data_IF_465914322240
#
_entry.id   IF_465914322240
#
_cell.length_a   1.000
_cell.length_b   1.000
_cell.length_c   1.000
_cell.angle_alpha   90.00
_cell.angle_beta   90.00
_cell.angle_gamma   90.00
#
_symmetry.space_group_name_H-M   'P 1'
#
loop_
_entity.id
_entity.type
_entity.pdbx_description
1 polymer ?
#
# COMPACT_ATOMS: atom_id res chain seq x y z
N UNK A 1 14.74 12.41 24.68
CA UNK A 1 15.86 12.76 23.31
C UNK A 1 15.62 11.71 22.80
N UNK A 2 15.91 11.29 21.01
CA UNK A 2 15.65 9.89 20.14
C UNK A 2 16.10 8.71 20.95
N UNK A 3 17.48 8.84 21.03
CA UNK A 3 17.94 7.74 21.75
C UNK A 3 17.43 6.75 22.94
N UNK A 4 16.55 7.97 23.71
CA UNK A 4 15.86 7.04 25.21
C UNK A 4 14.52 6.49 24.37
N UNK A 5 14.31 7.20 23.49
CA UNK A 5 12.57 6.53 22.50
C UNK A 5 13.16 5.12 22.21
N UNK A 6 14.19 5.12 21.30
CA UNK A 6 14.80 4.14 20.97
C UNK A 6 15.23 2.65 22.09
N UNK A 7 16.44 3.02 23.10
CA UNK A 7 16.54 2.29 24.04
C UNK A 7 15.21 1.95 25.05
N UNK A 8 13.83 2.37 25.10
CA UNK A 8 12.61 1.88 25.79
C UNK A 8 11.86 0.96 24.77
N UNK A 9 12.19 1.40 23.54
CA UNK A 9 11.34 0.28 22.48
C UNK A 9 12.25 -0.77 22.86
N UNK A 10 13.77 -1.29 22.79
CA UNK A 10 14.11 -2.30 22.56
C UNK A 10 13.68 -3.16 23.90
N UNK A 11 13.26 -2.71 24.50
CA UNK A 11 12.85 -3.20 26.36
C UNK A 11 11.71 -3.32 26.50
N UNK A 12 10.91 -3.38 25.45
CA UNK A 12 9.17 -3.70 25.71
C UNK A 12 8.66 -4.53 24.46
N UNK A 13 9.54 -5.50 24.06
CA UNK A 13 9.56 -6.22 23.26
C UNK A 13 8.52 -7.74 23.18
N UNK A 14 8.23 -7.58 24.54
CA UNK A 14 6.86 -8.57 24.77
C UNK A 14 5.59 -8.21 24.23
N UNK A 15 5.17 -9.15 23.20
CA UNK A 15 3.99 -9.05 22.36
C UNK A 15 2.63 -8.80 23.39
N UNK A 16 2.67 -8.40 24.76
CA UNK A 16 1.65 -7.55 25.72
C UNK A 16 1.72 -6.55 25.66
N UNK A 17 2.66 -5.63 25.39
CA UNK A 17 2.81 -4.39 25.86
C UNK A 17 3.02 -4.03 24.54
N UNK A 18 2.96 -4.37 23.44
CA UNK A 18 2.99 -3.43 21.82
C UNK A 18 1.61 -2.23 21.72
N UNK A 19 0.43 -2.93 22.32
CA UNK A 19 -0.65 -2.07 22.16
C UNK A 19 -0.28 -0.48 23.05
N UNK A 20 0.15 -0.96 24.43
CA UNK A 20 0.62 0.02 25.31
C UNK A 20 1.57 1.19 24.56
N UNK A 21 2.42 0.45 24.01
CA UNK A 21 3.64 1.11 23.16
C UNK A 21 2.91 2.22 22.25
N UNK A 22 2.44 1.91 21.12
CA UNK A 22 1.39 2.32 20.25
C UNK A 22 0.72 3.41 21.12
N UNK A 23 -0.33 3.43 21.71
CA UNK A 23 -0.73 4.24 22.69
C UNK A 23 -0.25 5.36 23.32
N UNK A 24 0.63 4.79 23.59
CA UNK A 24 1.40 6.17 24.29
C UNK A 24 2.42 6.92 23.56
N UNK A 25 3.17 6.36 22.24
CA UNK A 25 3.62 6.68 20.86
C UNK A 25 2.57 7.52 20.15
N UNK A 26 1.22 7.49 20.29
CA UNK A 26 0.22 7.90 19.57
C UNK A 26 -0.20 9.51 20.42
N UNK A 27 -0.61 9.13 21.35
CA UNK A 27 -1.14 10.30 22.59
C UNK A 27 0.13 11.56 23.13
N UNK A 28 1.02 11.10 22.90
CA UNK A 28 2.47 11.89 23.04
C UNK A 28 2.60 12.64 21.40
N UNK A 29 2.54 11.88 20.42
CA UNK A 29 2.82 12.20 18.76
C UNK A 29 1.35 13.57 18.82
N UNK A 30 0.20 13.19 19.47
CA UNK A 30 -1.23 14.44 19.10
C UNK A 30 -0.65 15.24 19.90
N UNK A 31 -0.07 15.38 21.29
CA UNK A 31 -0.02 16.60 21.94
C UNK A 31 1.59 17.51 21.49
N UNK A 32 2.14 16.80 20.38
CA UNK A 32 3.46 17.63 20.04
C UNK A 32 3.08 17.92 18.67
N UNK A 33 2.80 19.38 18.68
CA UNK A 33 3.27 19.50 17.23
C UNK A 33 4.61 20.40 17.01
N UNK A 34 5.51 19.52 16.60
CA UNK A 34 6.17 19.85 15.81
C UNK A 34 7.09 19.01 15.13
N UNK A 35 7.53 19.86 13.30
CA UNK A 35 7.76 19.26 12.16
C UNK A 35 7.64 17.93 11.60
N UNK A 36 6.72 17.91 10.99
CA UNK A 36 5.84 16.71 10.32
C UNK A 36 7.24 15.92 9.67
N UNK A 37 8.32 16.30 9.68
CA UNK A 37 9.36 15.79 8.57
C UNK A 37 10.15 14.41 9.78
N UNK A 38 9.80 15.07 11.11
CA UNK A 38 10.16 13.89 12.18
C UNK A 38 9.34 13.00 12.36
N UNK A 39 8.56 13.58 12.31
CA UNK A 39 7.13 12.17 12.47
C UNK A 39 7.13 11.33 11.05
N UNK A 40 7.57 11.53 9.83
CA UNK A 40 6.75 10.51 8.59
C UNK A 40 8.21 9.74 8.52
N UNK A 41 9.72 10.27 8.68
CA UNK A 41 10.80 9.87 9.43
C UNK A 41 10.53 8.55 10.32
N UNK A 42 10.21 8.93 11.48
CA UNK A 42 9.93 7.38 12.37
C UNK A 42 8.69 6.66 11.74
N UNK A 43 7.65 7.10 11.18
CA UNK A 43 6.68 6.23 10.77
C UNK A 43 7.29 5.03 9.36
N UNK A 44 8.32 5.68 8.67
CA UNK A 44 8.65 4.77 7.67
C UNK A 44 10.20 3.90 8.30
N UNK A 45 10.59 4.87 8.70
CA UNK A 45 11.50 3.31 10.44
C UNK A 45 10.90 2.14 10.98
N UNK A 46 10.11 2.62 11.46
CA UNK A 46 8.74 1.45 12.05
C UNK A 46 8.19 0.36 11.18
N UNK A 47 8.25 1.17 9.78
CA UNK A 47 7.63 -0.14 8.73
C UNK A 47 8.83 -0.68 8.51
N UNK A 48 10.07 -0.58 7.43
CA UNK A 48 11.14 -0.56 7.83
C UNK A 48 11.36 -1.83 8.72
N UNK A 49 11.33 -1.44 9.85
CA UNK A 49 11.86 -2.59 11.42
C UNK A 49 10.99 -3.45 11.42
N UNK A 50 9.32 -3.29 11.49
CA UNK A 50 8.50 -4.48 11.28
C UNK A 50 8.92 -5.05 9.72
N UNK A 51 8.74 -4.84 8.95
CA UNK A 51 9.72 -5.31 7.78
C UNK A 51 10.77 -6.52 8.52
N UNK A 52 11.65 -6.35 8.33
CA UNK A 52 12.63 -7.05 9.21
C UNK A 52 12.92 -7.99 10.04
N UNK A 53 12.11 -7.41 11.01
CA UNK A 53 11.40 -8.30 12.41
C UNK A 53 10.27 -9.66 12.22
N UNK A 54 9.20 -8.97 11.37
CA UNK A 54 8.46 -9.84 11.24
C UNK A 54 8.50 -10.22 9.74
N UNK A 55 9.00 -9.84 8.48
CA UNK A 55 8.80 -10.53 7.20
C UNK A 55 9.29 -11.48 7.47
N UNK A 56 8.94 -12.56 6.22
CA UNK A 56 9.74 -14.01 6.05
C UNK A 56 9.80 -13.78 4.75
N UNK A 57 10.63 -14.18 4.27
CA UNK A 57 11.03 -14.28 2.98
C UNK A 57 11.80 -15.43 2.32
N UNK A 58 10.87 -16.27 1.20
CA UNK A 58 10.82 -17.64 0.74
C UNK A 58 11.42 -17.45 -0.41
N UNK A 59 12.19 -18.71 -1.23
CA UNK A 59 12.80 -18.43 -2.51
C UNK A 59 12.02 -18.30 -3.28
N UNK A 60 12.71 -17.64 -4.66
CA UNK A 60 11.42 -16.95 -5.63
C UNK A 60 11.24 -15.92 -5.33
N UNK A 61 11.97 -15.24 -4.76
CA UNK A 61 11.90 -13.61 -4.37
C UNK A 61 10.11 -13.41 -3.79
N UNK A 62 9.56 -14.08 -3.02
CA UNK A 62 8.60 -13.85 -1.53
C UNK A 62 8.87 -13.49 -0.53
N UNK A 63 8.03 -12.57 -0.23
CA UNK A 63 8.07 -11.45 0.76
C UNK A 63 6.70 -11.86 1.44
N UNK A 64 6.35 -12.61 2.87
CA UNK A 64 5.87 -12.23 3.29
C UNK A 64 5.32 -11.22 4.48
N UNK A 65 4.56 -10.53 4.84
CA UNK A 65 4.34 -9.50 5.97
C UNK A 65 2.86 -10.08 6.70
N UNK A 66 2.76 -11.18 6.89
CA UNK A 66 0.70 -11.68 6.93
C UNK A 66 0.79 -10.89 8.33
N UNK A 67 1.55 -10.69 9.20
CA UNK A 67 1.35 -10.56 11.01
C UNK A 67 1.20 -9.32 10.90
N UNK A 68 1.16 -8.46 9.66
CA UNK A 68 0.70 -6.54 9.84
C UNK A 68 0.03 -6.14 8.75
N UNK A 69 -0.05 -6.52 7.58
CA UNK A 69 -0.16 -6.00 6.33
C UNK A 69 -1.66 -6.63 5.43
N UNK A 70 -0.63 -8.65 5.46
CA UNK A 70 -1.56 -9.03 4.77
C UNK A 70 -2.68 -10.51 5.42
N UNK A 71 -2.70 -10.42 6.11
CA UNK A 71 -3.59 -11.13 6.77
C UNK A 71 -4.07 -11.14 8.38
N UNK A 72 -3.13 -10.58 9.28
CA UNK A 72 -3.21 -9.50 9.92
C UNK A 72 -2.99 -8.41 9.49
N UNK A 73 -4.28 -7.34 10.27
CA UNK A 73 -3.62 -5.91 9.67
C UNK A 73 -3.39 -5.48 11.02
N UNK A 74 -2.69 -4.60 11.24
CA UNK A 74 -2.59 -3.46 12.49
C UNK A 74 -3.00 -1.98 11.74
N UNK A 75 -3.96 -1.62 12.44
CA UNK A 75 -4.69 -0.51 12.15
C UNK A 75 -4.68 0.69 12.51
N UNK A 76 -3.61 0.98 13.41
CA UNK A 76 -2.52 1.94 13.82
C UNK A 76 -1.61 1.95 12.44
N UNK A 77 -0.85 1.17 11.94
CA UNK A 77 0.13 1.12 11.17
C UNK A 77 -0.42 1.78 9.91
N UNK A 78 -1.98 0.69 9.49
CA UNK A 78 -2.54 1.75 8.28
C UNK A 78 -2.78 2.79 8.14
N UNK A 79 -3.37 3.42 9.34
CA UNK A 79 -3.78 4.56 9.72
C UNK A 79 -2.74 5.94 9.40
N UNK A 80 -1.16 5.34 9.93
CA UNK A 80 0.04 5.97 9.92
C UNK A 80 0.26 6.01 8.61
N UNK A 81 0.54 4.73 7.82
CA UNK A 81 0.88 4.49 6.19
C UNK A 81 0.10 5.49 5.63
N UNK A 82 -1.21 5.56 5.51
CA UNK A 82 -2.62 6.05 4.96
C UNK A 82 -1.93 7.82 5.19
N UNK A 83 -2.07 8.23 6.12
CA UNK A 83 -1.20 9.68 6.75
C UNK A 83 0.04 10.39 5.85
N UNK A 84 0.71 9.27 5.35
CA UNK A 84 1.87 9.42 4.73
C UNK A 84 1.55 9.38 3.32
N UNK A 85 0.78 8.56 2.73
CA UNK A 85 -0.14 8.57 1.38
C UNK A 85 -0.86 10.19 1.17
N UNK A 86 -1.63 10.64 2.28
CA UNK A 86 -2.47 12.08 2.13
C UNK A 86 -1.19 13.16 1.63
N UNK A 87 -0.08 12.44 2.84
CA UNK A 87 1.10 13.66 2.74
C UNK A 87 1.78 14.08 1.06
N UNK A 88 1.92 12.33 0.74
CA UNK A 88 2.96 12.69 -0.82
C UNK A 88 1.89 12.63 -1.83
N UNK A 89 0.70 13.02 -1.82
CA UNK A 89 -0.18 12.99 -2.76
C UNK A 89 -1.16 14.30 -2.81
N UNK A 90 -0.52 15.16 -1.25
CA UNK A 90 -1.13 16.40 -1.44
C UNK A 90 -1.09 17.35 -2.66
N UNK A 91 -0.50 17.43 -3.55
CA UNK A 91 -0.27 18.36 -4.72
C UNK A 91 -1.40 17.88 -6.03
N UNK A 92 -1.54 16.57 -5.41
CA UNK A 92 -2.41 15.76 -6.74
C UNK A 92 -4.39 16.28 -6.20
N UNK A 93 -4.54 16.31 -7.53
CA UNK A 93 -6.61 16.42 -7.07
C UNK A 93 -6.87 14.91 -7.80
N UNK A 94 -7.42 14.48 -6.88
CA UNK A 94 -8.42 13.46 -7.05
C UNK A 94 -9.65 13.76 -6.44
N UNK A 95 -10.16 12.32 -6.80
CA UNK A 95 -11.85 12.47 -6.07
C UNK A 95 -12.37 11.05 -6.15
N UNK A 96 -11.27 10.19 -6.46
CA UNK A 96 -11.93 8.69 -5.74
C UNK A 96 -10.50 7.83 -5.87
N UNK A 97 -10.88 6.98 -4.55
CA UNK A 97 -9.15 6.05 -4.12
C UNK A 97 -9.59 4.43 -4.98
N UNK A 98 -8.91 4.26 -6.03
CA UNK A 98 -8.94 2.63 -6.45
C UNK A 98 -8.10 1.89 -5.55
N UNK A 99 -8.46 0.61 -5.54
CA UNK A 99 -7.81 -0.81 -4.55
C UNK A 99 -7.73 -1.95 -5.93
N UNK A 100 -7.41 -2.70 -4.85
CA UNK A 100 -7.18 -4.09 -5.81
C UNK A 100 -7.79 -5.12 -4.41
N UNK A 101 -8.59 -6.15 -4.95
CA UNK A 101 -8.66 -7.12 -3.30
C UNK A 101 -7.29 -7.75 -3.09
N UNK A 102 -7.30 -8.37 -1.93
CA UNK A 102 -7.57 -7.87 -0.73
C UNK A 102 -7.20 -7.20 -0.10
N UNK A 103 -5.74 -7.42 -0.16
CA UNK A 103 -4.64 -6.60 0.90
C UNK A 103 -4.43 -4.65 0.57
N UNK A 104 -4.95 -4.41 -0.52
CA UNK A 104 -4.52 -2.69 -0.42
C UNK A 104 -5.84 -2.21 -0.33
N UNK A 105 -7.11 -3.04 0.37
CA UNK A 105 -8.66 -2.66 0.62
C UNK A 105 -8.04 -1.78 2.40
N UNK A 106 -7.07 -2.32 3.19
CA UNK A 106 -7.07 -1.79 4.39
C UNK A 106 -6.66 -0.44 4.24
N UNK A 107 -5.01 -0.22 3.49
CA UNK A 107 -4.71 1.30 3.66
C UNK A 107 -5.65 2.11 2.74
N UNK A 108 -5.91 1.67 1.48
CA UNK A 108 -7.31 2.63 0.49
C UNK A 108 -7.95 3.05 1.64
N UNK A 109 -8.78 2.04 2.59
CA UNK A 109 -10.16 2.93 3.51
C UNK A 109 -9.35 3.47 4.34
N UNK A 110 -8.32 3.61 4.49
CA UNK A 110 -7.89 4.58 5.85
C UNK A 110 -7.32 5.74 5.04
N UNK A 111 -6.70 6.03 3.57
CA UNK A 111 -6.42 7.10 2.74
C UNK A 111 -8.38 7.54 2.32
N UNK A 112 -9.33 6.79 1.95
CA UNK A 112 -10.58 7.15 1.85
C UNK A 112 -11.25 7.88 3.19
N UNK A 113 -11.24 7.39 4.56
CA UNK A 113 -11.29 7.97 5.58
C UNK A 113 -10.79 9.71 5.85
N UNK A 114 -9.55 9.12 5.69
CA UNK A 114 -8.77 10.82 5.88
C UNK A 114 -8.97 11.76 4.92
N UNK A 115 -9.27 11.46 3.54
CA UNK A 115 -9.46 12.65 2.74
C UNK A 115 -11.11 12.65 2.33
N UNK A 116 -12.04 11.95 2.97
CA UNK A 116 -13.29 12.16 2.72
C UNK A 116 -13.96 11.69 1.50
N UNK A 117 -13.46 10.36 0.50
CA UNK A 117 -13.30 10.58 -0.65
C UNK A 117 -14.26 8.51 -0.88
N UNK A 118 -14.62 8.68 -2.01
CA UNK A 118 -14.91 7.12 -1.90
C UNK A 118 -13.97 6.09 -2.08
N UNK A 119 -14.22 4.80 -1.75
CA UNK A 119 -13.17 4.21 -2.21
C UNK A 119 -13.71 2.42 -2.79
N UNK A 120 -13.31 2.62 -4.67
CA UNK A 120 -13.29 1.70 -5.24
C UNK A 120 -12.66 0.61 -5.06
N UNK A 121 -13.01 -1.05 -5.16
CA UNK A 121 -11.75 -2.06 -5.04
C UNK A 121 -12.67 -2.97 -6.40
N UNK A 122 -11.37 -3.51 -7.20
CA UNK A 122 -11.23 -4.32 -8.05
C UNK A 122 -11.31 -5.41 -7.37
N UNK A 123 -11.95 -6.66 -8.31
CA UNK A 123 -12.44 -7.46 -8.03
C UNK A 123 -11.10 -8.49 -8.67
N UNK A 124 -11.43 -9.73 -8.31
CA UNK A 124 -10.52 -10.68 -8.70
C UNK A 124 -11.09 -11.57 -9.66
N UNK A 125 -12.75 -12.06 -9.25
CA UNK A 125 -13.43 -12.54 -10.17
C UNK A 125 -14.86 -11.81 -10.23
N UNK A 126 -15.17 -12.01 -11.73
CA UNK A 126 -16.44 -11.56 -12.22
C UNK A 126 -17.70 -11.76 -11.26
N UNK A 127 -18.18 -11.16 -10.16
CA UNK A 127 -19.50 -12.00 -9.74
C UNK A 127 -20.75 -12.26 -10.71
N UNK A 128 -21.37 -13.48 -10.43
CA UNK A 128 -22.80 -13.96 -11.60
C UNK A 128 -23.96 -12.47 -11.67
N UNK A 129 -24.08 -11.75 -11.17
CA UNK A 129 -25.09 -10.94 -10.58
C UNK A 129 -25.07 -9.54 -10.51
N UNK A 130 -23.67 -8.73 -11.50
CA UNK A 130 -23.05 -8.17 -11.73
C UNK A 130 -23.81 -7.48 -12.97
N UNK A 131 -24.28 -6.63 -13.67
CA UNK A 131 -24.71 -6.09 -15.35
C UNK A 131 -23.74 -4.79 -15.36
N UNK A 132 -22.79 -4.41 -16.31
CA UNK A 132 -22.15 -3.62 -16.79
C UNK A 132 -20.60 -3.56 -16.14
N UNK A 133 -20.07 -4.68 -16.27
CA UNK A 133 -18.70 -4.78 -16.11
C UNK A 133 -17.94 -4.76 -17.11
N UNK A 134 -16.70 -3.67 -16.20
CA UNK A 134 -15.23 -3.09 -17.19
C UNK A 134 -14.15 -4.33 -16.79
N UNK A 135 -13.63 -5.04 -17.66
CA UNK A 135 -13.01 -6.22 -17.57
C UNK A 135 -11.18 -5.99 -17.64
N UNK A 136 -10.34 -6.32 -17.20
CA UNK A 136 -9.48 -6.27 -17.30
C UNK A 136 -8.49 -7.82 -17.37
N UNK A 137 -7.62 -8.39 -18.12
CA UNK A 137 -7.08 -9.73 -18.00
C UNK A 137 -5.48 -9.37 -17.13
N UNK A 138 -5.31 -10.12 -16.23
CA UNK A 138 -3.83 -9.89 -15.76
C UNK A 138 -3.29 -11.41 -15.36
N UNK A 139 -1.55 -10.86 -15.66
CA UNK A 139 -1.05 -12.44 -15.47
C UNK A 139 -0.63 -12.52 -14.15
N UNK A 140 -0.34 -13.38 -13.44
CA UNK A 140 -0.30 -13.62 -12.32
C UNK A 140 1.19 -14.54 -12.42
N UNK A 141 2.43 -13.93 -11.94
CA UNK A 141 3.77 -14.66 -12.07
C UNK A 141 3.91 -15.67 -11.14
N UNK A 142 3.08 -15.48 -10.34
CA UNK A 142 3.77 -16.20 -8.59
C UNK A 142 2.54 -17.79 -8.97
N UNK A 143 1.69 -17.88 -9.54
CA UNK A 143 0.61 -18.66 -10.09
C UNK A 143 0.58 -19.49 -10.98
N UNK A 144 1.74 -18.30 -11.97
CA UNK A 144 1.76 -18.68 -13.68
C UNK A 144 0.67 -18.99 -14.37
N UNK A 145 -0.68 -18.25 -14.37
CA UNK A 145 -1.93 -18.21 -14.90
C UNK A 145 -2.73 -16.75 -14.63
N UNK A 146 -3.44 -16.80 -15.90
CA UNK A 146 -4.25 -15.34 -15.74
C UNK A 146 -5.36 -15.58 -15.02
N UNK A 147 -5.89 -13.81 -14.85
CA UNK A 147 -6.62 -13.72 -14.39
C UNK A 147 -7.98 -12.51 -14.45
N UNK A 148 -9.10 -12.73 -14.48
CA UNK A 148 -9.92 -11.47 -14.63
C UNK A 148 -10.40 -10.73 -13.64
N UNK A 149 -9.43 -9.51 -13.81
CA UNK A 149 -10.25 -8.72 -12.65
C UNK A 149 -11.23 -7.41 -13.06
N UNK A 150 -11.94 -7.17 -12.62
CA UNK A 150 -13.36 -6.43 -12.87
C UNK A 150 -14.11 -5.24 -11.73
N UNK A 151 -14.01 -4.09 -12.43
CA UNK A 151 -15.25 -3.25 -11.86
C UNK A 151 -16.30 -3.10 -12.00
N UNK A 152 -17.27 -2.27 -12.02
CA UNK A 152 -18.45 -2.03 -12.24
C UNK A 152 -18.27 -0.58 -12.68
N UNK A 153 -18.76 -0.37 -14.54
CA UNK A 153 -18.73 0.90 -14.87
C UNK A 153 -19.66 2.44 -13.90
N UNK A 154 -20.77 1.91 -13.06
CA UNK A 154 -21.43 2.48 -12.48
C UNK A 154 -20.44 3.28 -11.14
N UNK A 155 -19.32 2.64 -10.91
CA UNK A 155 -18.12 2.84 -10.11
C UNK A 155 -17.43 3.67 -10.20
N UNK A 156 -16.81 3.70 -11.65
CA UNK A 156 -15.89 4.04 -12.07
C UNK A 156 -16.01 4.48 -13.30
N UNK A 157 -16.17 5.92 -13.58
CA UNK A 157 -16.64 6.17 -14.90
C UNK A 157 -15.47 7.65 -15.32
N UNK A 158 -15.70 8.62 -16.62
CA UNK A 158 -14.66 9.41 -17.23
C UNK A 158 -14.81 10.80 -16.29
N UNK A 159 -15.52 10.76 -15.46
CA UNK A 159 -15.12 11.95 -14.14
C UNK A 159 -14.53 11.47 -13.01
N UNK A 160 -14.01 10.20 -12.77
CA UNK A 160 -13.11 9.87 -12.13
C UNK A 160 -11.25 10.39 -12.28
N UNK A 161 -10.78 11.00 -11.07
CA UNK A 161 -9.54 11.40 -11.03
C UNK A 161 -9.14 10.74 -9.95
N UNK A 162 -8.02 9.17 -9.80
CA UNK A 162 -7.94 8.59 -9.05
C UNK A 162 -6.59 8.50 -8.50
N UNK A 163 -6.43 8.29 -7.34
CA UNK A 163 -5.19 7.50 -7.25
C UNK A 163 -5.39 5.93 -6.65
N UNK A 164 -4.46 5.31 -6.97
CA UNK A 164 -4.71 3.75 -6.68
C UNK A 164 -3.46 3.31 -5.46
N UNK A 165 -4.13 2.89 -4.77
CA UNK A 165 -3.42 2.53 -3.18
C UNK A 165 -3.24 0.83 -3.37
N UNK A 166 -2.20 -0.01 -3.11
CA UNK A 166 -1.86 -1.12 -3.06
C UNK A 166 -0.57 -1.60 -1.83
N UNK A 167 -0.83 -2.69 -1.56
CA UNK A 167 -0.10 -3.29 -0.80
C UNK A 167 1.58 -3.53 -1.05
N UNK A 168 1.41 -4.17 -2.13
CA UNK A 168 2.64 -4.62 -3.11
C UNK A 168 2.73 -4.06 -4.52
N UNK A 169 3.96 -3.37 -4.96
CA UNK A 169 4.65 -3.07 -6.05
C UNK A 169 5.11 -4.42 -6.76
N UNK A 170 5.33 -5.14 -6.96
CA UNK A 170 6.00 -6.62 -7.44
C UNK A 170 6.73 -6.19 -9.16
N UNK A 171 5.77 -7.08 -10.51
CA UNK A 171 5.82 -7.11 -11.30
C UNK A 171 5.20 -5.57 -12.22
N UNK A 172 4.32 -5.02 -11.53
CA UNK A 172 3.60 -4.40 -12.17
C UNK A 172 1.90 -4.77 -12.64
N UNK A 173 1.82 -5.94 -12.30
CA UNK A 173 0.81 -6.63 -13.13
C UNK A 173 -0.63 -6.05 -12.51
N UNK A 174 -1.07 -5.94 -11.41
CA UNK A 174 -2.33 -5.04 -10.70
C UNK A 174 -2.43 -4.49 -11.35
N UNK A 175 -1.31 -3.31 -11.28
CA UNK A 175 -1.19 -1.82 -11.80
C UNK A 175 -2.03 -1.46 -13.16
N UNK A 176 -0.95 -2.70 -13.93
CA UNK A 176 -1.31 -3.13 -15.72
C UNK A 176 -2.54 -2.74 -15.69
N UNK A 177 -3.60 -4.07 -14.96
CA UNK A 177 -4.77 -4.27 -14.82
C UNK A 177 -5.90 -2.87 -14.46
N UNK A 178 -5.33 -2.65 -13.71
CA UNK A 178 -6.17 -0.86 -12.93
C UNK A 178 -5.92 -0.43 -13.87
N UNK A 179 -4.79 0.26 -14.64
CA UNK A 179 -4.59 1.06 -15.60
C UNK A 179 -5.70 0.85 -16.92
N UNK A 180 -5.91 -0.37 -17.02
CA UNK A 180 -6.75 -1.10 -18.42
C UNK A 180 -8.26 -0.78 -18.39
N UNK A 181 -8.28 -0.88 -16.81
CA UNK A 181 -10.08 -0.69 -16.27
C UNK A 181 -10.26 0.73 -16.22
N UNK A 182 -9.29 1.64 -15.57
CA UNK A 182 -9.71 3.15 -15.89
C UNK A 182 -9.74 3.31 -17.63
N UNK A 183 -8.71 3.11 -18.32
CA UNK A 183 -8.92 3.46 -19.48
C UNK A 183 -10.03 2.83 -20.14
N UNK A 184 -10.59 1.77 -20.03
CA UNK A 184 -11.41 1.62 -20.91
C UNK A 184 -13.00 2.22 -19.87
N UNK A 185 -12.82 2.68 -18.70
CA UNK A 185 -13.67 3.69 -18.00
C UNK A 185 -13.77 4.86 -18.28
N UNK A 186 -12.64 5.19 -19.29
CA UNK A 186 -12.53 6.63 -19.36
C UNK A 186 -12.18 7.39 -17.78
N UNK A 187 -12.02 6.71 -17.06
CA UNK A 187 -11.39 7.76 -16.05
C UNK A 187 -9.70 7.76 -15.84
N UNK A 188 -9.32 8.97 -15.17
CA UNK A 188 -8.32 9.43 -15.39
C UNK A 188 -7.20 8.58 -13.82
N UNK A 189 -5.84 8.33 -14.35
CA UNK A 189 -5.11 7.97 -12.88
C UNK A 189 -4.11 9.22 -12.72
N UNK A 190 -3.95 9.64 -12.09
CA UNK A 190 -3.37 10.63 -11.42
C UNK A 190 -2.09 10.19 -10.33
N UNK A 191 -1.90 9.04 -9.51
CA UNK A 191 -0.93 8.89 -9.20
C UNK A 191 -0.95 7.06 -8.57
N UNK A 192 -0.32 6.71 -8.35
CA UNK A 192 -0.50 5.32 -7.55
C UNK A 192 0.41 5.79 -6.37
N UNK A 193 0.14 4.56 -5.12
CA UNK A 193 0.68 4.48 -4.01
C UNK A 193 0.92 2.85 -3.51
N UNK A 194 1.98 2.53 -2.80
CA UNK A 194 2.57 1.08 -2.13
C UNK A 194 3.17 1.20 -0.93
N UNK A 195 2.51 0.38 -0.20
CA UNK A 195 2.98 0.39 1.45
C UNK A 195 4.60 -0.38 0.98
N UNK A 196 5.11 -1.21 -0.23
CA UNK A 196 5.96 -2.24 -0.35
C UNK A 196 6.33 -2.26 -1.63
N UNK A 197 7.44 -1.87 -2.69
CA UNK A 197 8.14 -1.83 -3.34
C UNK A 197 9.05 -3.24 -3.73
N UNK A 198 8.85 -4.12 -4.36
CA UNK A 198 9.93 -4.58 -4.81
C UNK A 198 10.60 -4.66 -6.12
N UNK A 199 11.93 -3.54 -5.57
CA UNK A 199 12.58 -3.05 -7.04
C UNK A 199 12.91 -3.65 -7.74
N UNK A 200 13.60 -5.02 -7.24
CA UNK A 200 14.13 -6.20 -7.93
C UNK A 200 13.07 -6.47 -9.32
N UNK A 201 11.91 -6.68 -9.14
CA UNK A 201 10.52 -6.80 -9.68
C UNK A 201 10.35 -6.20 -11.16
N UNK A 202 11.17 -4.87 -11.63
CA UNK A 202 10.80 -3.92 -12.47
C UNK A 202 9.39 -3.08 -12.56
N UNK A 203 8.48 -3.46 -11.52
CA UNK A 203 7.38 -2.78 -11.53
C UNK A 203 7.20 -1.49 -11.97
N UNK A 204 8.12 -0.70 -10.77
CA UNK A 204 8.74 0.49 -10.59
C UNK A 204 8.96 1.18 -11.87
N UNK A 205 10.20 0.40 -13.10
CA UNK A 205 10.33 0.69 -13.76
C UNK A 205 9.76 0.89 -15.50
N UNK A 206 8.63 -0.03 -14.92
CA UNK A 206 6.95 0.27 -15.64
C UNK A 206 6.17 0.92 -15.79
N UNK A 207 6.03 1.56 -14.35
CA UNK A 207 5.72 2.79 -13.81
C UNK A 207 5.82 4.49 -14.74
N UNK A 208 7.06 4.55 -14.48
CA UNK A 208 8.07 5.15 -15.05
C UNK A 208 8.38 5.29 -16.17
N UNK A 209 8.22 4.33 -17.20
CA UNK A 209 8.41 4.52 -18.60
C UNK A 209 6.62 4.81 -18.77
N UNK A 210 5.51 4.20 -18.42
CA UNK A 210 4.33 4.96 -18.54
C UNK A 210 4.08 6.04 -18.12
N UNK A 211 5.45 7.00 -17.34
CA UNK A 211 4.63 8.57 -16.56
C UNK A 211 4.06 8.39 -16.06
N UNK A 212 3.48 7.14 -15.10
CA UNK A 212 3.04 7.10 -14.01
C UNK A 212 3.51 7.56 -12.71
N UNK A 213 3.04 8.74 -11.90
CA UNK A 213 3.72 9.12 -10.60
C UNK A 213 3.47 8.18 -10.03
N UNK A 214 4.15 7.22 -8.97
CA UNK A 214 3.53 6.54 -8.12
C UNK A 214 5.01 6.83 -6.33
N UNK A 215 4.26 6.37 -5.33
CA UNK A 215 5.06 6.22 -4.34
C UNK A 215 5.35 5.09 -3.95
N UNK A 216 6.20 4.65 -2.92
CA UNK A 216 6.58 3.28 -2.17
C UNK A 216 6.98 3.60 -0.80
N UNK A 217 6.50 3.22 -0.29
CA UNK A 217 6.84 3.94 1.31
C UNK A 217 7.85 3.00 1.81
N UNK A 218 7.98 1.69 1.90
CA UNK A 218 9.61 0.93 1.92
C UNK A 218 9.91 0.06 0.51
N UNK A 219 11.13 0.24 -0.05
CA UNK A 219 11.34 -0.57 -0.98
C UNK A 219 12.49 -1.18 -0.57
N UNK A 220 12.11 -3.12 -1.36
CA UNK A 220 13.32 -3.82 -1.18
C UNK A 220 13.84 -3.91 -1.92
N UNK A 221 15.14 -4.49 -1.93
CA UNK A 221 16.41 -4.19 -3.20
C UNK A 221 16.66 -5.60 -3.54
N UNK A 222 16.60 -6.29 -2.72
CA UNK A 222 16.83 -7.96 -2.77
C UNK A 222 16.15 -8.73 -1.99
N UNK A 223 15.80 -10.16 -2.19
CA UNK A 223 15.66 -10.95 -1.46
C UNK A 223 16.35 -12.19 -1.96
N UNK A 224 17.92 -11.94 -1.86
CA UNK A 224 18.75 -13.25 -2.64
C UNK A 224 19.14 -14.08 -1.03
N UNK A 225 19.19 -14.89 -1.47
CA UNK A 225 19.34 -16.33 -0.10
C UNK A 225 18.53 -15.62 0.81
N UNK A 226 17.39 -15.55 0.30
CA UNK A 226 16.23 -15.62 1.73
C UNK A 226 16.97 -14.27 2.46
N UNK A 227 17.19 -13.10 1.97
CA UNK A 227 17.79 -12.26 2.89
C UNK A 227 16.83 -10.83 2.64
N UNK A 228 16.79 -9.86 3.49
CA UNK A 228 15.47 -8.99 3.04
C UNK A 228 16.91 -7.85 3.42
N UNK A 229 17.06 -7.32 2.04
CA UNK A 229 17.71 -5.87 1.64
C UNK A 229 16.91 -4.66 1.76
N UNK A 230 16.60 -3.82 2.66
CA UNK A 230 15.77 -2.35 2.17
C UNK A 230 16.68 -1.13 1.90
N UNK A 231 16.13 -0.34 1.04
CA UNK A 231 17.02 0.56 0.61
C UNK A 231 16.58 1.82 2.01
#
# INVERSE_FOLDING_TARGET
SYSFLLQNYAKLQTKQNYWAINFLVYEKSSNFAPNNHIKVQVIMDLLKERIMQEGRCFPGGILKVDSFVNHQMDPILMMDLAKEFVRLFKDIKYNKIVTIEASGIAPAIMVGYLTNLPVVFVKKKQPKTMEGMITSVVHSFTKDRDYTVCVSNSYLTPEDHVIFIDDFLANGNASKGVMDLCEKAGAKIEAMGFIIEKAFQHGGDFLRKEGIRYEALATVESLDDCKIVLK
#
